data_IF_876116169296
#
_entry.id   IF_876116169296
#
_cell.length_a   1.000
_cell.length_b   1.000
_cell.length_c   1.000
_cell.angle_alpha   90.00
_cell.angle_beta   90.00
_cell.angle_gamma   90.00
#
_symmetry.space_group_name_H-M   'P 1'
#
loop_
_entity.id
_entity.type
_entity.pdbx_description
1 polymer ?
#
# COMPACT_ATOMS: atom_id res chain seq x y z
N UNK A 1 -3.28 7.47 -11.03
CA UNK A 1 -2.35 7.71 -10.35
C UNK A 1 -2.54 7.08 -8.73
N UNK A 2 -1.56 6.68 -8.40
CA UNK A 2 -1.85 5.85 -7.11
C UNK A 2 -0.80 6.98 -5.71
N UNK A 3 -1.66 7.23 -4.80
CA UNK A 3 -1.24 7.78 -4.17
C UNK A 3 -1.17 7.05 -2.74
N UNK A 4 0.08 6.92 -1.43
CA UNK A 4 -0.73 5.95 -0.59
C UNK A 4 0.41 6.65 0.85
N UNK A 5 -0.35 7.38 1.90
CA UNK A 5 -0.18 8.04 3.03
C UNK A 5 -0.29 7.62 3.86
N UNK A 6 0.68 7.00 4.65
CA UNK A 6 1.16 7.03 6.08
C UNK A 6 0.80 8.21 7.16
N UNK A 7 -0.32 8.28 7.98
CA UNK A 7 -0.51 9.44 8.49
C UNK A 7 0.33 9.17 10.11
N UNK A 8 0.53 10.33 11.06
CA UNK A 8 1.41 9.91 12.05
C UNK A 8 0.66 9.50 13.20
N UNK A 9 -0.99 9.78 13.24
CA UNK A 9 -2.11 8.91 14.20
C UNK A 9 -1.98 8.06 13.75
N UNK A 10 -2.00 7.24 12.64
CA UNK A 10 -2.14 5.76 12.71
C UNK A 10 -1.22 4.90 13.64
N UNK A 11 -0.12 5.55 14.32
CA UNK A 11 0.55 4.67 15.06
C UNK A 11 0.63 5.83 16.70
N UNK A 12 -0.17 6.12 16.71
CA UNK A 12 -0.80 7.12 18.06
C UNK A 12 0.02 8.20 18.18
N UNK A 13 0.94 8.78 16.83
CA UNK A 13 2.11 10.17 17.35
C UNK A 13 1.24 11.02 16.48
N UNK A 14 1.53 12.17 17.07
CA UNK A 14 1.39 13.72 16.63
C UNK A 14 2.43 13.73 15.91
N UNK A 15 2.85 14.54 14.47
CA UNK A 15 3.98 14.67 13.63
C UNK A 15 5.00 15.58 14.18
N UNK A 16 6.22 14.95 14.08
CA UNK A 16 7.24 15.62 15.43
C UNK A 16 7.94 17.10 14.73
N UNK A 17 7.80 17.21 13.44
CA UNK A 17 8.19 19.02 12.67
C UNK A 17 7.27 19.82 13.26
N UNK A 18 7.61 21.10 12.68
CA UNK A 18 7.43 22.29 13.21
C UNK A 18 6.10 22.76 13.53
N UNK A 19 5.73 22.37 12.28
CA UNK A 19 4.41 22.51 11.78
C UNK A 19 3.13 21.69 12.34
N UNK A 20 3.75 20.33 12.93
CA UNK A 20 2.63 19.45 13.62
C UNK A 20 1.80 18.90 12.45
N UNK A 21 2.13 18.96 11.07
CA UNK A 21 1.34 18.31 10.06
C UNK A 21 2.21 17.22 9.22
N UNK A 22 1.31 16.48 8.61
CA UNK A 22 1.81 15.83 7.42
C UNK A 22 2.71 16.18 6.45
N UNK A 23 3.80 16.04 5.92
CA UNK A 23 4.48 16.93 4.80
C UNK A 23 4.33 16.18 3.60
N UNK A 24 5.41 16.70 3.09
CA UNK A 24 6.00 15.82 1.78
C UNK A 24 6.39 14.57 1.56
N UNK A 25 5.34 13.20 0.66
CA UNK A 25 5.64 12.03 0.91
C UNK A 25 6.88 11.61 1.03
N UNK A 26 7.05 10.82 2.37
CA UNK A 26 8.31 10.04 2.63
C UNK A 26 8.54 8.97 1.29
N UNK A 27 10.44 8.91 0.99
CA UNK A 27 10.91 7.61 0.36
C UNK A 27 9.53 6.53 0.51
N UNK A 28 9.40 6.11 1.47
CA UNK A 28 8.89 4.86 2.06
C UNK A 28 7.17 4.81 1.25
N UNK A 29 6.75 6.19 1.46
CA UNK A 29 5.38 6.58 0.46
C UNK A 29 5.38 6.52 -0.93
N UNK A 30 6.25 6.90 -1.56
CA UNK A 30 6.46 7.11 -2.15
C UNK A 30 6.77 5.76 -3.66
N UNK A 31 7.71 4.81 -2.55
CA UNK A 31 7.97 3.19 -3.12
C UNK A 31 6.50 2.46 -2.67
N UNK A 32 5.77 2.92 -1.94
CA UNK A 32 4.83 2.33 -2.10
C UNK A 32 3.53 2.38 -2.62
N UNK A 33 3.74 3.42 -3.30
CA UNK A 33 2.91 3.96 -4.29
C UNK A 33 3.26 3.47 -5.85
N UNK A 34 4.58 3.12 -6.08
CA UNK A 34 5.00 2.79 -7.27
C UNK A 34 4.74 1.07 -6.83
N UNK A 35 4.85 0.21 -5.49
CA UNK A 35 4.85 -1.02 -4.93
C UNK A 35 3.04 -1.59 -5.48
N UNK A 36 2.11 -0.50 -5.31
CA UNK A 36 0.63 -0.67 -5.69
C UNK A 36 1.09 -0.33 -7.28
N UNK A 37 1.07 0.25 -7.87
CA UNK A 37 0.94 0.99 -9.16
C UNK A 37 1.84 -0.52 -10.36
N UNK A 38 2.29 -0.89 -10.07
CA UNK A 38 3.40 -1.44 -11.12
C UNK A 38 2.41 -3.33 -11.04
N UNK A 39 1.41 -3.85 -10.24
CA UNK A 39 0.97 -4.80 -10.24
C UNK A 39 -0.74 -4.46 -11.42
N UNK A 40 -0.87 -3.56 -10.71
CA UNK A 40 -2.38 -3.00 -11.43
C UNK A 40 -2.81 -2.31 -12.42
N UNK A 41 -1.42 -1.59 -12.90
CA UNK A 41 -1.60 -0.51 -14.70
C UNK A 41 -1.64 -1.96 -15.36
N UNK A 42 -1.11 -3.05 -15.62
CA UNK A 42 -1.12 -3.90 -16.88
C UNK A 42 -2.19 -4.72 -16.80
N UNK A 43 -3.32 -4.34 -15.71
CA UNK A 43 -4.33 -5.18 -15.61
C UNK A 43 -5.87 -4.58 -16.08
N UNK A 44 -5.37 -2.97 -16.32
CA UNK A 44 -6.72 -2.59 -16.84
C UNK A 44 -7.06 -2.50 -18.74
N UNK A 45 -8.62 -3.16 -18.47
CA UNK A 45 -8.86 -3.21 -20.14
C UNK A 45 -7.93 -2.37 -21.12
N UNK A 46 -7.65 -2.83 -22.37
CA UNK A 46 -7.21 -2.60 -23.41
C UNK A 46 -7.52 -0.81 -24.08
N UNK A 47 -7.44 -0.04 -24.07
CA UNK A 47 -8.16 1.19 -24.33
C UNK A 47 -8.40 2.56 -23.13
N UNK A 48 -8.44 1.53 -22.09
CA UNK A 48 -8.66 2.08 -20.90
C UNK A 48 -8.16 3.54 -20.85
N UNK A 49 -8.69 4.99 -21.04
CA UNK A 49 -7.95 5.82 -20.86
C UNK A 49 -8.42 7.03 -19.73
N UNK A 50 -9.37 6.61 -19.27
CA UNK A 50 -10.04 7.37 -17.67
C UNK A 50 -9.14 7.66 -17.07
N UNK A 51 -9.16 9.10 -16.50
CA UNK A 51 -8.97 9.32 -15.44
C UNK A 51 -8.98 8.60 -14.34
N UNK A 52 -7.91 8.07 -13.19
CA UNK A 52 -8.16 7.00 -12.40
C UNK A 52 -7.28 7.24 -11.73
N UNK A 53 -7.48 7.74 -10.07
CA UNK A 53 -6.91 7.72 -8.73
C UNK A 53 -7.25 6.96 -7.42
N UNK A 54 -5.71 6.18 -7.21
CA UNK A 54 -6.11 5.05 -5.83
C UNK A 54 -5.44 6.09 -4.89
N UNK A 55 -6.03 6.27 -4.24
CA UNK A 55 -5.89 6.90 -2.60
C UNK A 55 -5.96 5.64 -1.71
N UNK A 56 -4.36 4.85 -1.11
CA UNK A 56 -4.72 4.50 0.20
C UNK A 56 -3.72 5.17 0.89
N UNK A 57 -4.76 5.11 2.36
CA UNK A 57 -4.29 5.94 3.94
C UNK A 57 -3.98 4.82 4.85
N UNK A 58 -3.13 4.90 5.52
CA UNK A 58 -3.20 4.05 6.38
C UNK A 58 -3.59 5.05 7.53
N UNK A 59 -4.75 4.19 8.31
CA UNK A 59 -5.64 4.67 9.63
C UNK A 59 -5.60 4.34 10.84
N UNK A 60 -4.89 2.72 10.93
CA UNK A 60 -4.39 2.16 11.98
C UNK A 60 -3.04 1.18 11.68
N UNK A 61 -2.12 1.37 12.37
CA UNK A 61 -0.67 0.30 12.40
C UNK A 61 -0.25 -0.05 13.75
N UNK A 62 -0.09 -1.49 13.73
CA UNK A 62 0.66 -2.02 15.20
C UNK A 62 2.23 -1.92 14.69
N UNK A 63 2.81 -2.55 15.79
CA UNK A 63 4.32 -2.32 15.73
C UNK A 63 4.79 -3.09 15.53
N UNK A 64 4.01 -4.38 14.65
CA UNK A 64 4.64 -5.58 14.34
C UNK A 64 4.63 -5.75 13.06
N UNK A 65 3.60 -5.20 11.65
CA UNK A 65 3.58 -5.68 10.17
C UNK A 65 3.27 -4.25 9.61
N UNK A 66 3.98 -4.78 8.54
CA UNK A 66 4.43 -3.33 7.35
C UNK A 66 2.72 -3.87 6.61
N UNK A 67 1.98 -2.41 6.80
CA UNK A 67 0.94 -1.81 6.29
C UNK A 67 0.90 -2.08 4.30
N UNK A 68 2.20 -1.59 4.09
CA UNK A 68 2.72 -1.99 2.54
C UNK A 68 2.07 -3.08 1.38
N UNK A 69 2.17 -4.23 2.17
CA UNK A 69 1.18 -5.40 1.26
C UNK A 69 -0.12 -5.62 1.23
N UNK A 70 -0.84 -4.76 2.37
CA UNK A 70 -1.90 -4.11 2.39
C UNK A 70 -2.39 -3.23 2.20
N UNK A 71 -1.65 -2.52 1.52
CA UNK A 71 -2.47 -1.65 0.82
C UNK A 71 -2.61 -2.34 -1.11
N UNK A 72 -1.29 -2.51 -1.40
CA UNK A 72 -1.69 -3.54 -2.52
C UNK A 72 -2.65 -4.35 -2.66
N UNK A 73 -3.10 -4.83 -1.61
CA UNK A 73 -4.66 -6.09 -1.67
C UNK A 73 -5.76 -4.73 -1.18
N UNK A 74 -5.69 -3.64 -0.69
CA UNK A 74 -6.86 -2.69 -0.33
C UNK A 74 -7.30 -1.97 -1.88
N UNK A 75 -5.87 -1.76 -2.40
CA UNK A 75 -5.91 -0.87 -3.78
C UNK A 75 -6.83 -1.95 -4.68
N UNK A 76 -6.40 -3.39 -4.94
CA UNK A 76 -7.22 -4.45 -5.65
C UNK A 76 -8.74 -4.37 -5.42
N UNK A 77 -9.03 -4.46 -3.83
CA UNK A 77 -10.18 -4.52 -3.53
C UNK A 77 -11.03 -3.45 -3.66
N UNK A 78 -10.47 -2.23 -3.76
CA UNK A 78 -10.93 -0.88 -3.71
C UNK A 78 -11.12 -1.24 -5.65
N UNK A 79 -10.63 -1.42 -6.45
CA UNK A 79 -10.61 -1.46 -7.61
C UNK A 79 -11.64 -2.44 -8.25
N UNK A 80 -11.62 -3.17 -7.81
CA UNK A 80 -12.66 -4.83 -8.13
C UNK A 80 -14.30 -4.27 -7.46
N UNK A 81 -14.23 -3.47 -6.37
CA UNK A 81 -15.67 -3.07 -6.12
C UNK A 81 -16.55 -1.74 -6.76
N UNK A 82 -15.61 -1.24 -7.57
CA UNK A 82 -15.63 -0.08 -8.25
C UNK A 82 -16.58 -0.09 -9.63
N UNK A 83 -17.11 0.60 -10.20
CA UNK A 83 -17.35 0.80 -11.63
C UNK A 83 -16.44 0.40 -12.46
N UNK A 84 -14.97 0.23 -12.65
CA UNK A 84 -14.10 0.15 -13.34
C UNK A 84 -14.58 -1.65 -13.57
N UNK A 85 -13.98 -1.64 -14.75
CA UNK A 85 -13.68 -2.73 -15.68
C UNK A 85 -12.56 -3.24 -14.97
N UNK A 86 -12.31 -4.30 -13.82
CA UNK A 86 -10.82 -4.57 -13.12
C UNK A 86 -11.54 -6.10 -13.24
N UNK A 87 -11.52 -7.29 -13.55
CA UNK A 87 -11.47 -8.32 -13.43
C UNK A 87 -10.99 -9.00 -13.06
N UNK A 88 -10.05 -8.80 -12.72
CA UNK A 88 -8.81 -9.69 -12.11
C UNK A 88 -8.16 -9.21 -10.51
N UNK A 89 -8.88 -9.57 -9.77
CA UNK A 89 -8.14 -8.79 -8.11
C UNK A 89 -6.73 -9.47 -7.83
N UNK A 90 -5.61 -8.86 -7.54
CA UNK A 90 -4.67 -9.34 -6.90
C UNK A 90 -4.32 -9.07 -5.30
N UNK A 91 -3.39 -9.50 -5.12
CA UNK A 91 -3.01 -9.08 -3.22
C UNK A 91 -1.22 -9.29 -3.45
N UNK A 92 -1.10 -8.30 -2.76
CA UNK A 92 0.50 -8.33 -2.18
C UNK A 92 0.61 -10.00 -1.18
N UNK A 93 1.48 -10.37 -1.00
CA UNK A 93 2.30 -11.32 0.17
C UNK A 93 4.16 -11.19 -0.11
N UNK A 94 4.66 -10.74 0.96
CA UNK A 94 6.13 -10.68 1.78
C UNK A 94 5.92 -12.42 2.17
N UNK A 95 7.35 -12.55 1.61
CA UNK A 95 7.99 -13.89 1.94
C UNK A 95 9.46 -13.94 2.08
N UNK A 96 9.46 -13.98 3.49
CA UNK A 96 10.74 -14.26 4.29
C UNK A 96 11.45 -15.65 4.36
N UNK A 97 12.74 -16.11 4.53
CA UNK A 97 13.53 -16.77 4.28
C UNK A 97 14.33 -17.42 5.74
N UNK A 98 13.63 -17.65 6.79
CA UNK A 98 14.01 -17.99 7.98
C UNK A 98 14.71 -19.41 8.31
N UNK A 99 15.97 -19.21 8.52
CA UNK A 99 16.35 -21.32 8.68
C UNK A 99 16.03 -21.92 7.91
N UNK A 100 15.88 -22.13 6.50
CA UNK A 100 15.85 -22.65 5.34
C UNK A 100 13.99 -22.58 5.14
N UNK A 101 13.20 -21.74 6.25
CA UNK A 101 11.96 -22.12 5.74
C UNK A 101 11.46 -20.56 5.20
N UNK A 102 10.27 -20.72 4.28
CA UNK A 102 9.39 -19.33 3.68
C UNK A 102 8.47 -19.25 4.94
N UNK A 103 8.24 -18.16 5.21
CA UNK A 103 7.45 -17.40 5.72
C UNK A 103 6.81 -16.33 4.90
N UNK A 104 5.43 -16.61 6.02
CA UNK A 104 4.41 -15.74 5.04
C UNK A 104 4.42 -14.38 5.84
N UNK A 105 4.38 -12.86 5.15
CA UNK A 105 4.14 -11.82 6.12
C UNK A 105 5.17 -12.03 7.27
N UNK A 106 6.18 -11.97 7.38
CA UNK A 106 6.41 -11.83 8.42
C UNK A 106 6.70 -10.15 9.25
N UNK A 107 7.18 -10.27 10.51
CA UNK A 107 7.11 -9.29 11.12
C UNK A 107 8.07 -8.74 10.99
N UNK A 108 8.27 -7.22 11.98
CA UNK A 108 9.47 -6.27 11.40
C UNK A 108 10.70 -7.28 12.27
N UNK A 109 10.31 -7.68 13.09
CA UNK A 109 11.62 -8.55 13.75
C UNK A 109 11.85 -9.84 13.10
N UNK A 110 11.26 -10.44 12.13
CA UNK A 110 11.42 -11.71 11.09
C UNK A 110 11.84 -11.17 10.00
N UNK A 111 12.03 -10.10 9.61
CA UNK A 111 12.23 -9.46 8.51
C UNK A 111 14.01 -9.82 7.95
#
# INVERSE_FOLDING_TARGET
>A
TVEYRESSYSAGRIPGNYFRREGRPSEKEVLTCRLIDRPIRPLFPDGYRYETQIVGTVISADSENDPDVMAITGASCALYLSDIVFDTPVAGVRIGLIDGKYIVNPTYDER
#
